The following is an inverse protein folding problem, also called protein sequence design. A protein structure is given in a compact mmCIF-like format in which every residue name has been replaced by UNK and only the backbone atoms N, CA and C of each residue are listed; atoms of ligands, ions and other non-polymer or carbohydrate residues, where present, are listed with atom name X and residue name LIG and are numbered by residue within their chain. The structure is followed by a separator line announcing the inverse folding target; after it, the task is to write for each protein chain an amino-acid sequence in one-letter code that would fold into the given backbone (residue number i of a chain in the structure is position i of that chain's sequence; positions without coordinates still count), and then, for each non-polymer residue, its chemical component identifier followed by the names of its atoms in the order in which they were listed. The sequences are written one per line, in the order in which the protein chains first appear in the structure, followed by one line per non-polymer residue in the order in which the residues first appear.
data_IF_502181042952
#
_entry.id   IF_502181042952
#
_cell.length_a   1.000
_cell.length_b   1.000
_cell.length_c   1.000
_cell.angle_alpha   90.00
_cell.angle_beta   90.00
_cell.angle_gamma   90.00
#
_symmetry.space_group_name_H-M   'P 1'
#
loop_
_entity.id
_entity.type
_entity.pdbx_description
1 polymer ?
#
# COMPACT_ATOMS: atom_id res chain seq x y z
N UNK A 1 -19.86 26.63 -1.76
CA UNK A 1 -19.43 25.41 -0.57
C UNK A 1 -20.23 24.45 0.05
N UNK A 2 -20.85 23.45 -0.72
CA UNK A 2 -21.72 22.51 0.01
C UNK A 2 -21.10 21.12 0.77
N UNK A 3 -21.02 21.25 1.75
CA UNK A 3 -20.58 20.50 2.87
C UNK A 3 -21.33 19.14 2.93
N UNK A 4 -21.49 18.60 2.20
CA UNK A 4 -22.24 17.39 1.90
C UNK A 4 -22.00 16.47 3.27
N UNK A 5 -23.11 16.38 3.80
CA UNK A 5 -22.64 15.56 5.64
C UNK A 5 -22.31 14.20 5.00
N UNK A 6 -20.80 13.77 6.04
CA UNK A 6 -20.80 12.28 5.93
C UNK A 6 -22.00 11.56 6.43
N UNK A 7 -22.40 10.74 5.50
CA UNK A 7 -24.00 9.84 5.60
C UNK A 7 -23.52 8.62 6.25
N UNK A 8 -22.89 8.22 7.68
CA UNK A 8 -22.79 7.27 8.08
C UNK A 8 -23.64 7.41 8.96
N UNK A 9 -24.17 6.35 9.16
CA UNK A 9 -25.21 6.34 10.40
C UNK A 9 -24.58 5.12 11.30
N UNK A 10 -24.39 5.46 12.61
CA UNK A 10 -24.34 4.39 13.63
C UNK A 10 -25.91 4.42 14.27
N UNK A 11 -26.02 2.66 14.21
CA UNK A 11 -26.68 2.17 14.83
C UNK A 11 -26.14 1.81 16.66
N UNK A 12 -27.09 2.39 17.86
CA UNK A 12 -26.46 1.67 19.11
C UNK A 12 -27.36 0.60 19.57
N UNK A 13 -26.74 -0.15 20.36
CA UNK A 13 -27.39 -1.47 21.03
C UNK A 13 -27.92 -0.83 22.32
N UNK A 14 -28.30 -1.45 22.87
CA UNK A 14 -29.73 -1.23 24.06
C UNK A 14 -28.91 -0.30 25.55
N UNK A 15 -27.64 -0.59 25.68
CA UNK A 15 -26.90 0.50 26.39
C UNK A 15 -26.59 2.08 25.63
N UNK A 16 -26.94 2.29 24.62
CA UNK A 16 -26.47 3.63 23.94
C UNK A 16 -25.16 3.38 23.54
N UNK A 17 -24.41 2.26 23.64
CA UNK A 17 -23.01 1.70 22.66
C UNK A 17 -22.92 2.17 21.27
N UNK A 18 -22.39 2.31 20.36
CA UNK A 18 -22.03 2.06 18.93
C UNK A 18 -22.31 0.63 18.87
N UNK A 19 -23.21 -0.03 17.77
CA UNK A 19 -23.16 -1.58 17.67
C UNK A 19 -22.82 -1.58 16.02
N UNK A 20 -23.41 -0.54 15.27
CA UNK A 20 -22.95 -1.00 13.76
C UNK A 20 -22.83 0.59 13.12
N UNK A 21 -22.20 0.32 12.02
CA UNK A 21 -21.84 1.62 11.45
C UNK A 21 -22.73 0.98 9.91
N UNK A 22 -22.94 2.33 9.23
CA UNK A 22 -23.52 1.43 8.12
C UNK A 22 -22.87 2.85 7.36
N UNK A 23 -22.51 2.03 6.07
CA UNK A 23 -21.68 3.29 5.01
C UNK A 23 -22.59 3.38 3.53
N UNK A 24 -23.07 4.30 3.03
CA UNK A 24 -23.61 4.01 1.80
C UNK A 24 -22.52 3.53 0.77
N UNK A 25 -23.44 2.85 0.02
CA UNK A 25 -22.50 1.89 -0.71
C UNK A 25 -21.71 2.52 -1.54
N UNK A 26 -21.70 3.94 -2.26
CA UNK A 26 -21.00 4.72 -3.20
C UNK A 26 -19.81 5.20 -2.48
N UNK A 27 -20.34 5.46 -1.28
CA UNK A 27 -18.70 6.11 -0.38
C UNK A 27 -17.99 4.53 0.17
N UNK A 28 -18.68 3.64 0.28
CA UNK A 28 -17.74 2.13 -0.03
C UNK A 28 -17.09 1.87 -1.82
N UNK A 29 -17.31 1.98 -2.18
CA UNK A 29 -17.04 1.74 -3.24
C UNK A 29 -15.96 2.77 -3.68
N UNK A 30 -16.35 3.91 -3.50
CA UNK A 30 -15.14 5.46 -3.38
C UNK A 30 -14.01 4.87 -3.15
N UNK A 31 -13.90 4.66 -1.56
CA UNK A 31 -12.66 4.53 -1.08
C UNK A 31 -12.01 3.50 -1.45
N UNK A 32 -12.53 1.78 -2.16
CA UNK A 32 -11.71 0.91 -2.67
C UNK A 32 -11.27 1.57 -4.17
N UNK A 33 -11.33 2.59 -4.49
CA UNK A 33 -10.63 3.07 -5.78
C UNK A 33 -9.27 4.05 -5.40
N UNK A 34 -9.39 3.92 -3.87
CA UNK A 34 -8.26 4.65 -3.74
C UNK A 34 -6.83 3.87 -4.34
N UNK A 35 -5.91 4.54 -5.54
CA UNK A 35 -4.77 4.09 -5.83
C UNK A 35 -3.87 4.08 -4.89
N UNK A 36 -3.48 4.59 -3.80
CA UNK A 36 -2.48 4.72 -2.89
C UNK A 36 -3.08 3.52 -1.51
N UNK A 37 -4.18 2.59 -1.76
CA UNK A 37 -4.52 1.55 -0.69
C UNK A 37 -3.18 1.03 -0.73
N UNK A 38 -2.68 0.13 0.45
CA UNK A 38 -1.85 -0.87 0.60
C UNK A 38 -2.66 -2.54 0.77
N UNK A 39 -2.01 -3.13 0.18
CA UNK A 39 -3.21 -4.61 0.69
C UNK A 39 -2.75 -4.99 1.69
N UNK A 40 -3.58 -5.54 2.56
CA UNK A 40 -3.11 -6.27 3.96
C UNK A 40 -1.67 -7.44 3.95
N UNK A 41 -1.89 -8.28 2.52
CA UNK A 41 -0.71 -9.17 2.70
C UNK A 41 0.68 -8.42 2.60
N UNK A 42 0.84 -7.06 2.28
CA UNK A 42 1.52 -6.17 2.22
C UNK A 42 2.18 -6.16 3.26
N UNK A 43 1.12 -5.18 4.21
CA UNK A 43 1.32 -4.68 5.56
C UNK A 43 1.59 -6.47 6.59
N UNK A 44 0.98 -7.36 6.61
CA UNK A 44 1.40 -8.44 7.28
C UNK A 44 2.89 -8.74 7.21
N UNK A 45 3.61 -8.71 5.70
CA UNK A 45 5.03 -8.98 5.65
C UNK A 45 6.27 -7.96 6.33
N UNK A 46 5.54 -6.51 6.12
CA UNK A 46 6.06 -5.62 6.70
C UNK A 46 6.15 -6.13 8.38
N UNK A 47 5.23 -6.18 9.06
CA UNK A 47 5.03 -6.54 10.50
C UNK A 47 5.92 -7.98 10.80
N UNK A 48 6.26 -8.86 9.85
CA UNK A 48 7.02 -9.99 9.94
C UNK A 48 8.53 -9.51 9.31
N UNK A 49 8.84 -8.20 9.20
CA UNK A 49 10.14 -7.54 8.72
C UNK A 49 10.85 -7.77 8.07
N UNK A 50 9.86 -7.97 6.49
CA UNK A 50 10.42 -7.60 5.30
C UNK A 50 10.40 -5.86 4.90
N UNK A 51 11.36 -5.54 4.04
CA UNK A 51 11.31 -4.20 4.00
C UNK A 51 9.92 -3.63 2.84
N UNK A 52 10.11 -2.66 2.93
CA UNK A 52 8.55 -2.11 2.11
C UNK A 52 8.64 -2.81 0.18
N UNK A 53 9.90 -2.53 -0.11
CA UNK A 53 10.26 -2.74 -1.48
C UNK A 53 10.18 -4.48 -1.21
N UNK A 54 10.87 -5.23 -0.67
CA UNK A 54 10.63 -6.69 -0.66
C UNK A 54 8.74 -7.29 -0.37
N UNK A 55 8.29 -6.69 0.51
CA UNK A 55 7.09 -6.72 0.51
C UNK A 55 6.19 -6.91 -0.16
N UNK A 56 6.38 -5.59 -1.18
CA UNK A 56 5.56 -5.04 -2.39
C UNK A 56 5.66 -6.24 -3.86
N UNK A 57 7.09 -6.44 -3.84
CA UNK A 57 7.90 -7.29 -5.06
C UNK A 57 6.90 -8.49 -4.49
N UNK A 58 7.09 -9.16 -3.46
CA UNK A 58 6.85 -10.55 -3.04
C UNK A 58 4.76 -10.41 -3.68
N UNK A 59 4.28 -9.38 -3.08
CA UNK A 59 2.75 -9.33 -3.22
C UNK A 59 2.71 -9.27 -5.00
N UNK A 60 3.12 -9.08 -5.58
CA UNK A 60 3.48 -8.23 -6.97
C UNK A 60 3.86 -10.00 -7.32
N UNK A 61 4.23 -11.43 -7.02
CA UNK A 61 4.66 -12.24 -8.06
C UNK A 61 6.04 -11.85 -8.63
N UNK A 62 6.88 -10.86 -8.05
CA UNK A 62 8.31 -10.79 -8.80
C UNK A 62 9.46 -11.22 -8.41
N UNK A 63 10.42 -11.53 -8.92
CA UNK A 63 11.52 -12.02 -8.98
C UNK A 63 12.29 -10.45 -8.56
N UNK A 64 13.24 -10.89 -7.98
CA UNK A 64 14.51 -9.69 -8.17
C UNK A 64 14.77 -9.71 -9.45
N UNK A 65 15.20 -10.63 -10.23
CA UNK A 65 15.79 -10.51 -11.71
C UNK A 65 14.93 -9.65 -12.42
N UNK A 66 13.35 -9.65 -12.66
CA UNK A 66 12.51 -8.95 -13.14
C UNK A 66 12.37 -7.73 -12.64
N UNK A 67 12.52 -7.16 -11.25
CA UNK A 67 13.06 -5.63 -11.28
C UNK A 67 13.64 -5.10 -11.37
N UNK A 68 15.08 -5.90 -11.14
CA UNK A 68 16.32 -5.49 -11.68
C UNK A 68 16.60 -5.11 -12.92
N UNK A 69 15.99 -6.31 -14.09
CA UNK A 69 15.74 -5.78 -15.28
C UNK A 69 14.66 -4.76 -15.59
N UNK A 70 13.76 -4.40 -15.07
CA UNK A 70 12.64 -3.16 -15.14
C UNK A 70 13.59 -2.06 -14.90
N UNK A 71 14.48 -1.89 -13.79
CA UNK A 71 15.33 -0.89 -13.31
C UNK A 71 16.48 -0.49 -14.44
N UNK A 72 16.91 -1.82 -15.38
CA UNK A 72 18.28 -1.65 -16.45
C UNK A 72 19.34 -2.15 -15.13
N UNK A 73 19.24 -2.73 -14.17
CA UNK A 73 20.70 -2.39 -12.93
C UNK A 73 20.76 -4.46 -13.03
N UNK A 74 21.94 -4.75 -12.03
CA UNK A 74 21.96 -6.32 -11.98
C UNK A 74 21.36 -6.60 -10.87
N UNK A 75 20.85 -7.96 -10.93
CA UNK A 75 19.94 -8.37 -9.68
C UNK A 75 20.56 -8.33 -8.23
N UNK A 76 21.97 -8.38 -8.18
CA UNK A 76 22.52 -8.27 -7.39
C UNK A 76 22.69 -6.62 -6.68
N UNK A 77 22.66 -5.54 -7.43
CA UNK A 77 22.94 -4.05 -7.44
C UNK A 77 20.85 -4.21 -6.67
N UNK A 78 20.33 -4.69 -7.19
CA UNK A 78 18.58 -4.58 -6.86
C UNK A 78 18.58 -5.50 -5.41
N UNK A 79 19.36 -6.54 -4.85
CA UNK A 79 18.85 -7.14 -3.73
C UNK A 79 20.03 -6.08 -2.95
N UNK A 80 20.65 -5.60 -3.02
CA UNK A 80 21.48 -4.96 -2.39
C UNK A 80 20.11 -3.08 -1.88
N UNK A 81 19.57 -2.85 -2.79
CA UNK A 81 18.78 -1.82 -2.54
C UNK A 81 17.36 -2.23 -2.21
N UNK A 82 16.83 -3.53 -1.91
CA UNK A 82 15.79 -4.32 -1.60
C UNK A 82 15.97 -3.84 -0.19
N UNK A 83 17.58 -4.92 0.35
CA UNK A 83 17.63 -5.35 1.84
C UNK A 83 17.78 -3.44 2.33
N UNK A 84 17.64 -2.58 1.87
CA UNK A 84 18.16 -0.48 2.88
C UNK A 84 16.29 -0.70 3.02
N UNK A 85 16.07 -0.34 4.22
CA UNK A 85 14.86 -0.25 5.09
C UNK A 85 14.30 1.09 4.56
N UNK A 86 15.50 2.15 4.36
CA UNK A 86 14.66 3.64 4.13
C UNK A 86 15.46 4.30 2.89
N UNK A 87 14.87 3.81 1.44
CA UNK A 87 15.74 3.80 0.22
C UNK A 87 15.88 5.53 0.27
N UNK A 88 16.78 6.51 -0.61
CA UNK A 88 16.63 7.74 -0.75
C UNK A 88 15.50 8.03 -1.92
N UNK A 89 15.03 8.83 -1.64
CA UNK A 89 13.77 9.69 -2.84
C UNK A 89 14.00 9.39 -3.82
N UNK A 90 14.85 9.32 -4.95
CA UNK A 90 15.32 9.26 -6.41
C UNK A 90 15.09 7.32 -6.37
N UNK A 91 15.74 6.55 -5.27
CA UNK A 91 15.61 5.45 -5.20
C UNK A 91 14.32 5.04 -5.45
N UNK A 92 13.78 5.14 -4.47
CA UNK A 92 12.51 4.72 -4.07
C UNK A 92 11.23 4.82 -5.32
N UNK A 93 11.21 6.40 -5.78
CA UNK A 93 10.79 6.61 -7.02
C UNK A 93 10.96 5.66 -8.54
N UNK A 94 12.21 5.29 -8.03
CA UNK A 94 12.41 4.11 -9.28
C UNK A 94 12.09 3.11 -9.19
N UNK A 95 12.28 2.25 -8.36
CA UNK A 95 11.64 1.32 -7.68
C UNK A 95 10.21 1.13 -7.91
N UNK A 96 9.31 2.29 -7.40
CA UNK A 96 8.11 2.30 -7.24
C UNK A 96 7.52 2.07 -8.53
N UNK A 97 7.85 2.85 -9.45
CA UNK A 97 7.49 2.96 -11.34
C UNK A 97 8.00 1.76 -11.59
N UNK A 98 9.14 0.81 -11.46
CA UNK A 98 9.45 -0.43 -11.56
C UNK A 98 8.54 -1.80 -11.11
N UNK A 99 7.65 -1.53 -10.21
CA UNK A 99 6.99 -1.82 -9.28
C UNK A 99 5.33 -1.90 -10.10
N UNK A 100 5.20 -0.63 -10.58
CA UNK A 100 3.63 0.01 -11.15
C UNK A 100 2.94 0.17 -9.85
N UNK A 101 3.71 0.71 -9.02
CA UNK A 101 3.12 1.23 -7.72
C UNK A 101 3.47 2.55 -7.55
N UNK A 102 2.42 3.41 -6.40
CA UNK A 102 2.97 5.04 -6.33
C UNK A 102 4.17 5.12 -5.28
N UNK A 103 4.55 5.87 -5.25
CA UNK A 103 6.01 5.99 -4.25
C UNK A 103 5.54 6.37 -3.01
N UNK A 104 4.81 6.34 -2.70
CA UNK A 104 4.03 6.80 -1.08
C UNK A 104 3.76 5.56 -0.64
N UNK A 105 3.82 4.70 -1.48
CA UNK A 105 3.43 3.00 -0.76
C UNK A 105 4.67 2.48 -0.27
N UNK A 106 5.69 3.33 -0.71
CA UNK A 106 6.95 2.63 -0.02
C UNK A 106 7.99 3.54 1.20
N UNK A 107 6.70 4.62 1.96
CA UNK A 107 7.27 5.25 2.86
C UNK A 107 7.07 4.25 4.13
N UNK A 108 5.92 3.27 4.33
CA UNK A 108 5.92 2.91 5.45
C UNK A 108 7.15 2.35 6.32
#
# INVERSE_FOLDING_TARGET
MTNEPTAVQIIHNIEGKPAFVVIPYEHYLARQNDPNLIPHAVVSRLVEGATPIRAWREHLNLTQDEVAKRLGISQSAFAQQEAVTKPRRTTREKIAKALGINACQLEL
#
